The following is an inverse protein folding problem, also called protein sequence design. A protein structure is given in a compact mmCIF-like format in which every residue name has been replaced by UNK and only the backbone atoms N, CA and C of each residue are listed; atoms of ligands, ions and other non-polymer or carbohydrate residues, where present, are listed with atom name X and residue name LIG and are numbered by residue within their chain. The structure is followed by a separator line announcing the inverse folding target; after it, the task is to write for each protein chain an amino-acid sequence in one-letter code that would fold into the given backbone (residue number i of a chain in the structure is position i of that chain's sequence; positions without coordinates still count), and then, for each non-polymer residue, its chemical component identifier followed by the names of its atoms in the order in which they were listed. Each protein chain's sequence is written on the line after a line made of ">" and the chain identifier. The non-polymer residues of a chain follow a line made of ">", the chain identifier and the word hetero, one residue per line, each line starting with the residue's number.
data_IF_518245048850
#
_entry.id   IF_518245048850
#
_cell.length_a   1.000
_cell.length_b   1.000
_cell.length_c   1.000
_cell.angle_alpha   90.00
_cell.angle_beta   90.00
_cell.angle_gamma   90.00
#
_symmetry.space_group_name_H-M   'P 1'
#
loop_
_entity.id
_entity.type
_entity.pdbx_description
1 polymer ?
#
# COMPACT_ATOMS: atom_id res chain seq x y z
N UNK A 1 -16.11 -20.91 -11.79
CA UNK A 1 -15.67 -21.58 -10.99
C UNK A 1 -14.59 -20.24 -10.17
N UNK A 2 -15.19 -19.75 -9.49
CA UNK A 2 -14.87 -18.86 -8.47
C UNK A 2 -13.44 -19.58 -7.38
N UNK A 3 -12.46 -18.56 -7.78
CA UNK A 3 -11.01 -18.84 -7.12
C UNK A 3 -11.36 -18.62 -5.37
N UNK A 4 -12.54 -18.30 -4.99
CA UNK A 4 -13.28 -18.03 -3.96
C UNK A 4 -13.07 -18.48 -2.89
N UNK A 5 -13.32 -19.90 -3.18
CA UNK A 5 -13.96 -20.78 -1.91
C UNK A 5 -12.99 -20.98 -0.67
N UNK A 6 -11.75 -20.09 -0.66
CA UNK A 6 -10.83 -20.29 0.35
C UNK A 6 -10.07 -19.97 0.56
N UNK A 7 -9.58 -18.67 -0.60
CA UNK A 7 -8.63 -17.71 -0.26
C UNK A 7 -9.21 -16.52 0.01
N UNK A 8 -8.39 -15.79 0.37
CA UNK A 8 -8.62 -13.97 0.50
C UNK A 8 -8.16 -13.34 -0.37
N UNK A 9 -8.81 -12.65 -1.26
CA UNK A 9 -8.28 -12.00 -1.98
C UNK A 9 -7.83 -10.39 -1.85
N UNK A 10 -6.91 -10.31 -2.24
CA UNK A 10 -6.28 -8.69 -1.21
C UNK A 10 -6.08 -8.02 -2.49
N UNK A 11 -6.22 -6.85 -3.01
CA UNK A 11 -6.25 -5.36 -3.45
C UNK A 11 -5.27 -4.93 -3.57
N UNK A 12 -4.45 -4.31 -4.38
CA UNK A 12 -3.46 -3.20 -3.88
C UNK A 12 -3.79 -2.30 -4.81
N UNK A 13 -3.66 -0.39 -4.07
CA UNK A 13 -4.12 0.66 -4.83
C UNK A 13 -3.34 1.56 -4.25
N UNK A 14 -2.77 2.62 -5.30
CA UNK A 14 -1.86 3.35 -4.87
C UNK A 14 -2.79 4.78 -4.03
N UNK A 15 -1.93 5.05 -2.98
CA UNK A 15 -2.85 5.99 -2.65
C UNK A 15 -2.89 7.31 -3.85
N UNK A 16 -4.12 8.16 -4.04
CA UNK A 16 -4.31 9.39 -4.65
C UNK A 16 -5.77 9.42 -4.66
N UNK A 17 -5.60 10.81 -5.43
CA UNK A 17 -7.19 11.58 -4.96
C UNK A 17 -8.48 10.61 -5.32
N UNK A 18 -9.38 10.52 -4.68
CA UNK A 18 -10.40 9.61 -5.38
C UNK A 18 -10.37 8.23 -4.77
N UNK A 19 -9.05 7.69 -4.31
CA UNK A 19 -8.87 6.61 -3.77
C UNK A 19 -9.98 6.05 -3.08
N UNK A 20 -10.92 6.64 -2.27
CA UNK A 20 -11.97 6.00 -1.54
C UNK A 20 -13.09 5.55 -2.06
N UNK A 21 -13.19 6.27 -3.17
CA UNK A 21 -14.33 5.65 -4.09
C UNK A 21 -13.99 4.37 -4.92
N UNK A 22 -12.73 4.20 -5.14
CA UNK A 22 -12.09 3.33 -5.61
C UNK A 22 -12.13 2.03 -4.50
N UNK A 23 -11.56 2.25 -3.42
CA UNK A 23 -11.81 1.32 -2.39
C UNK A 23 -13.53 0.80 -2.20
N UNK A 24 -14.31 1.46 -2.10
CA UNK A 24 -15.63 0.82 -1.65
C UNK A 24 -16.22 0.46 -2.97
N UNK A 25 -15.79 0.89 -4.43
CA UNK A 25 -15.83 -0.29 -5.70
C UNK A 25 -15.33 -1.89 -5.37
N UNK A 26 -14.25 -1.78 -4.49
CA UNK A 26 -13.43 -2.66 -4.21
C UNK A 26 -14.22 -3.96 -3.60
N UNK A 27 -14.41 -2.95 -2.65
CA UNK A 27 -14.92 -3.76 -1.58
C UNK A 27 -16.08 -4.27 -1.72
N UNK A 28 -17.22 -3.37 -3.15
CA UNK A 28 -18.79 -4.24 -3.22
C UNK A 28 -18.30 -5.50 -3.99
N UNK A 29 -16.91 -5.52 -4.59
CA UNK A 29 -16.59 -6.14 -5.62
C UNK A 29 -15.74 -7.71 -4.97
N UNK A 30 -16.01 -7.55 -3.48
CA UNK A 30 -15.92 -8.93 -2.67
C UNK A 30 -14.48 -8.99 -2.20
N UNK A 31 -13.98 -8.23 -2.27
CA UNK A 31 -11.76 -8.39 -1.66
C UNK A 31 -12.24 -8.39 -0.44
N UNK A 32 -11.65 -9.22 0.45
CA UNK A 32 -10.80 -9.06 1.84
C UNK A 32 -9.91 -8.19 2.31
N UNK A 33 -9.42 -7.66 1.40
CA UNK A 33 -8.15 -7.01 1.79
C UNK A 33 -7.69 -5.99 1.18
N UNK A 34 -7.38 -4.64 1.71
CA UNK A 34 -7.15 -3.29 0.26
C UNK A 34 -6.10 -3.06 1.08
N UNK A 35 -4.99 -3.09 0.28
CA UNK A 35 -4.14 -2.43 0.71
C UNK A 35 -3.83 -1.03 -0.52
N UNK A 36 -3.47 -0.06 0.82
CA UNK A 36 -3.16 1.16 0.13
C UNK A 36 -1.97 1.57 0.37
N UNK A 37 -1.36 1.81 -0.93
CA UNK A 37 0.02 2.16 -1.25
C UNK A 37 0.27 3.45 -1.41
N UNK A 38 1.13 3.79 -0.46
CA UNK A 38 1.78 5.08 -0.36
C UNK A 38 2.77 5.33 -1.96
N UNK A 39 3.38 6.79 -2.22
CA UNK A 39 3.61 6.84 -3.67
C UNK A 39 4.95 6.19 -3.26
N UNK A 40 6.07 6.42 -2.56
CA UNK A 40 6.88 5.35 -1.96
C UNK A 40 6.58 3.72 -1.76
N UNK A 41 5.80 3.37 -1.76
CA UNK A 41 5.17 1.86 -2.04
C UNK A 41 4.85 1.15 -3.02
N UNK A 42 5.24 1.61 -4.08
CA UNK A 42 5.44 0.64 -5.48
C UNK A 42 6.33 -0.12 -5.63
N UNK A 43 6.18 -0.95 -6.11
CA UNK A 43 6.66 -1.61 -6.55
C UNK A 43 8.62 -1.15 -6.67
N UNK A 44 9.56 -1.76 -6.17
CA UNK A 44 11.35 -1.58 -6.37
C UNK A 44 11.43 -1.20 -8.29
N UNK A 45 10.96 -1.65 -8.70
CA UNK A 45 11.18 -2.16 -10.21
C UNK A 45 10.69 -0.62 -10.83
N UNK A 46 9.41 0.14 -9.99
CA UNK A 46 8.81 1.45 -11.04
C UNK A 46 9.60 2.82 -11.03
N UNK A 47 9.36 3.29 -12.48
CA UNK A 47 10.23 4.19 -12.61
C UNK A 47 10.49 5.53 -11.92
N UNK A 48 11.29 6.74 -11.50
CA UNK A 48 11.34 7.11 -10.74
C UNK A 48 10.22 8.49 -10.88
N UNK A 49 10.00 8.65 -12.08
CA UNK A 49 9.08 9.37 -12.74
C UNK A 49 7.59 9.31 -11.92
N UNK A 50 7.08 7.86 -11.99
CA UNK A 50 5.83 7.29 -11.49
C UNK A 50 6.38 7.44 -9.77
N UNK A 51 7.23 7.22 -9.47
CA UNK A 51 7.37 7.42 -7.99
C UNK A 51 6.94 8.43 -7.49
N UNK A 52 7.66 9.74 -8.23
CA UNK A 52 7.73 11.01 -7.79
C UNK A 52 6.50 11.41 -8.09
N UNK A 53 5.30 11.14 -8.84
CA UNK A 53 4.32 11.90 -9.74
C UNK A 53 3.48 11.47 -9.50
N UNK A 54 3.15 9.92 -9.02
CA UNK A 54 1.80 9.16 -9.58
C UNK A 54 0.86 9.31 -8.23
N UNK A 55 2.10 9.12 -7.57
CA UNK A 55 0.64 9.13 -6.14
C UNK A 55 0.96 10.60 -5.21
N UNK A 56 0.12 10.17 -3.83
CA UNK A 56 0.27 11.05 -2.56
C UNK A 56 0.79 9.82 -1.64
N UNK A 57 0.81 10.75 -0.07
CA UNK A 57 1.41 9.81 0.97
C UNK A 57 0.11 9.02 1.30
N UNK A 58 0.29 7.86 2.07
CA UNK A 58 -0.31 7.03 2.49
C UNK A 58 -1.15 6.89 3.35
N UNK A 59 -0.87 8.57 4.63
CA UNK A 59 -2.09 8.69 4.93
C UNK A 59 -3.07 9.46 4.81
N UNK A 60 -2.76 10.31 3.57
CA UNK A 60 -3.88 10.38 2.85
C UNK A 60 -4.73 9.74 2.16
N UNK A 61 -4.03 8.81 1.89
CA UNK A 61 -5.37 7.63 0.82
C UNK A 61 -5.50 6.92 2.00
N UNK A 62 -5.11 6.55 3.14
CA UNK A 62 -5.38 5.61 4.08
C UNK A 62 -7.10 6.08 4.87
N UNK A 63 -6.70 7.33 5.12
CA UNK A 63 -7.54 8.53 5.71
C UNK A 63 -8.76 8.70 5.04
N UNK A 64 -8.76 8.59 3.59
CA UNK A 64 -9.88 8.51 2.85
C UNK A 64 -10.54 7.40 2.52
N UNK A 65 -9.97 6.57 2.50
CA UNK A 65 -10.41 4.94 2.00
C UNK A 65 -11.07 4.93 3.13
N UNK A 66 -10.65 4.95 4.74
CA UNK A 66 -11.01 4.58 6.02
C UNK A 66 -12.76 5.02 6.07
N UNK A 67 -12.51 6.81 6.04
CA UNK A 67 -14.01 7.50 5.99
C UNK A 67 -14.66 6.87 4.83
N UNK A 68 -14.21 7.02 3.42
CA UNK A 68 -15.36 6.16 2.50
C UNK A 68 -16.56 4.90 2.73
N UNK A 69 -15.23 4.30 3.03
CA UNK A 69 -15.34 2.43 3.49
C UNK A 69 -16.46 2.62 5.06
N UNK A 70 -16.27 3.30 5.73
CA UNK A 70 -17.28 3.70 6.74
C UNK A 70 -18.61 4.91 6.79
N UNK A 71 -18.37 5.70 5.77
CA UNK A 71 -19.68 6.28 4.95
C UNK A 71 -21.00 5.25 4.61
N UNK A 72 -20.09 4.10 4.01
CA UNK A 72 -20.64 3.47 2.79
C UNK A 72 -21.22 2.32 3.76
N UNK A 73 -20.81 2.42 4.85
CA UNK A 73 -21.07 0.61 5.55
C UNK A 73 -20.57 -0.35 4.64
N UNK A 74 -19.25 -0.05 4.93
CA UNK A 74 -18.43 -1.30 4.33
C UNK A 74 -17.34 -1.64 5.13
N UNK A 75 -16.68 -1.06 5.96
CA UNK A 75 -15.72 -0.93 6.83
C UNK A 75 -14.95 -1.93 7.51
N UNK A 76 -16.46 -2.47 7.94
CA UNK A 76 -16.79 -3.76 8.30
C UNK A 76 -16.58 -5.34 7.86
N UNK A 77 -16.19 -4.94 6.26
CA UNK A 77 -16.22 -6.05 5.71
C UNK A 77 -14.97 -6.10 4.80
N UNK A 78 -13.89 -5.59 5.10
CA UNK A 78 -12.85 -5.35 4.22
C UNK A 78 -11.58 -5.19 5.64
N UNK A 79 -10.73 -6.11 5.45
CA UNK A 79 -9.32 -5.63 6.29
C UNK A 79 -8.41 -4.82 5.46
N UNK A 80 -8.25 -3.36 6.10
CA UNK A 80 -7.42 -2.02 5.45
C UNK A 80 -5.58 -2.48 5.70
N UNK A 81 -5.05 -2.73 4.98
CA UNK A 81 -3.51 -2.68 5.16
C UNK A 81 -2.68 -1.54 4.42
N UNK A 82 -2.49 -0.79 4.85
CA UNK A 82 -1.18 -0.08 4.28
C UNK A 82 0.50 0.03 4.08
N UNK A 83 0.82 0.50 3.54
CA UNK A 83 2.57 0.12 3.28
C UNK A 83 2.86 1.68 2.44
N UNK A 84 4.29 1.79 2.35
CA UNK A 84 5.00 2.82 1.76
C UNK A 84 5.46 4.23 1.87
N UNK A 85 6.06 3.97 2.91
CA UNK A 85 6.73 4.58 3.63
C UNK A 85 6.73 4.82 5.31
N UNK A 86 6.12 3.68 5.74
CA UNK A 86 6.27 3.14 7.20
C UNK A 86 7.88 2.95 7.69
N UNK A 87 8.33 3.27 8.87
CA UNK A 87 9.51 3.80 9.01
C UNK A 87 10.05 3.52 10.28
N UNK A 88 8.79 4.03 11.45
CA UNK A 88 9.09 4.04 12.49
C UNK A 88 7.87 3.39 12.94
N UNK A 89 8.22 3.27 14.21
CA UNK A 89 6.64 2.36 15.73
C UNK A 89 5.45 3.43 15.64
N UNK A 90 6.28 4.86 15.49
CA UNK A 90 5.26 6.42 15.48
C UNK A 90 4.48 5.88 14.13
N UNK A 91 5.03 5.79 13.36
CA UNK A 91 4.15 5.60 11.66
C UNK A 91 3.21 4.69 11.89
N UNK A 92 3.78 3.42 12.76
CA UNK A 92 2.39 2.28 13.01
C UNK A 92 1.92 2.70 13.77
N UNK A 93 1.56 3.58 14.78
CA UNK A 93 0.75 4.20 16.31
C UNK A 93 -0.32 5.11 15.03
N UNK A 94 0.57 6.10 14.00
CA UNK A 94 -0.32 7.06 13.58
C UNK A 94 -1.06 6.05 12.16
N UNK A 95 -0.59 5.03 11.60
CA UNK A 95 -1.49 4.17 10.87
C UNK A 95 -2.76 3.53 11.75
N UNK A 96 -2.83 2.76 12.43
CA UNK A 96 -3.25 2.23 13.19
C UNK A 96 -4.59 3.52 13.67
N UNK A 97 -4.62 4.68 14.24
CA UNK A 97 -5.02 5.74 14.41
C UNK A 97 -6.57 6.01 12.87
N UNK A 98 -5.52 6.03 12.08
CA UNK A 98 -6.01 6.41 11.25
C UNK A 98 -7.02 5.21 10.41
N UNK A 99 -6.99 4.10 10.48
CA UNK A 99 -7.84 3.10 10.75
C UNK A 99 -6.91 1.51 9.70
N UNK A 100 -5.37 1.92 10.14
CA UNK A 100 -5.09 0.90 9.17
C UNK A 100 -5.07 -0.56 10.28
N UNK A 101 -5.43 -1.99 10.26
CA UNK A 101 -5.18 -3.24 10.56
C UNK A 101 -4.06 -3.98 10.59
N UNK A 102 -3.64 -3.60 9.04
CA UNK A 102 -1.75 -4.50 8.94
C UNK A 102 -0.82 -3.46 8.08
N UNK A 103 0.47 -3.79 8.32
CA UNK A 103 1.36 -2.84 7.82
C UNK A 103 1.88 -3.67 7.40
N UNK A 104 2.64 -2.93 6.27
CA UNK A 104 4.05 -3.63 5.51
C UNK A 104 4.87 -2.79 5.61
N UNK A 105 6.50 -3.25 5.97
CA UNK A 105 7.22 -2.84 6.49
C UNK A 105 8.59 -3.89 5.72
N UNK A 106 8.63 -2.65 4.65
CA UNK A 106 9.59 -3.56 3.30
C UNK A 106 11.09 -2.82 3.85
N UNK A 107 11.38 -1.46 3.41
CA UNK A 107 13.09 -0.99 3.38
C UNK A 107 13.06 -0.26 4.96
N UNK A 108 12.61 -0.96 5.85
CA UNK A 108 13.28 -0.44 7.27
C UNK A 108 13.73 -2.02 7.67
N UNK A 109 13.06 -2.67 7.51
CA UNK A 109 13.27 -4.27 7.70
C UNK A 109 14.54 -4.78 6.51
N UNK A 110 14.47 -4.21 6.07
CA UNK A 110 16.19 -4.63 4.89
C UNK A 110 17.01 -4.18 4.98
N UNK A 111 17.09 -2.22 5.71
CA UNK A 111 18.06 -1.72 6.21
C UNK A 111 18.14 -2.19 7.97
N UNK A 112 17.40 -2.60 8.51
CA UNK A 112 17.85 -3.41 9.65
C UNK A 112 18.36 -4.75 9.41
N UNK A 113 18.32 -5.51 8.23
CA UNK A 113 19.31 -6.53 8.46
C UNK A 113 20.65 -6.31 7.50
N UNK A 114 21.07 -4.95 7.16
CA UNK A 114 22.39 -4.31 6.94
C UNK A 114 22.88 -4.28 5.41
N UNK A 115 21.25 -3.99 4.65
CA UNK A 115 21.17 -3.66 3.22
C UNK A 115 21.23 -2.15 3.05
N UNK A 116 22.20 -2.10 2.39
CA UNK A 116 22.80 -0.49 2.32
C UNK A 116 22.02 0.37 1.20
N UNK A 117 21.20 -0.22 1.02
CA UNK A 117 20.18 0.34 0.04
C UNK A 117 20.86 1.38 -1.04
N UNK A 118 21.47 0.59 -1.72
CA UNK A 118 22.29 0.69 -3.38
C UNK A 118 20.87 1.50 -4.18
N UNK A 119 20.55 2.61 -4.25
CA UNK A 119 19.96 3.15 -5.26
C UNK A 119 20.15 2.27 -6.59
N UNK A 120 20.98 1.75 -6.94
CA UNK A 120 21.33 0.50 -7.48
C UNK A 120 19.80 -0.22 -8.53
N UNK A 121 19.01 -0.39 -7.27
CA UNK A 121 18.34 -1.85 -7.97
C UNK A 121 17.65 -0.92 -8.62
N UNK A 122 16.88 0.62 -8.60
CA UNK A 122 16.33 1.83 -9.74
C UNK A 122 17.02 2.64 -10.48
N UNK A 123 18.45 1.74 -10.78
CA UNK A 123 19.01 2.98 -11.84
C UNK A 123 20.26 2.07 -12.38
N UNK A 124 20.75 0.65 -11.35
CA UNK A 124 21.61 -0.14 -12.30
C UNK A 124 20.83 -1.45 -13.15
N UNK A 125 20.85 -1.18 -14.08
CA UNK A 125 20.85 -2.16 -15.24
C UNK A 125 22.06 -2.86 -14.97
N UNK A 126 21.50 -3.95 -14.40
CA UNK A 126 22.93 -5.20 -13.94
C UNK A 126 23.40 -5.36 -15.37
N UNK A 127 24.84 -5.17 -15.68
CA UNK A 127 25.37 -5.69 -16.84
C UNK A 127 24.53 -6.87 -17.02
N UNK A 128 24.03 -7.03 -18.26
CA UNK A 128 23.54 -8.52 -18.45
C UNK A 128 25.43 -9.19 -18.92
N UNK A 129 25.50 -10.31 -18.31
CA UNK A 129 27.13 -10.75 -18.78
C UNK A 129 26.62 -10.62 -19.94
N UNK A 130 27.55 -10.01 -21.05
CA UNK A 130 27.54 -11.05 -22.29
C UNK A 130 27.86 -12.19 -22.68
#
# INVERSE_FOLDING_TARGET
>A
MCIRDRARVGVKLVASSGIGTIAAGVAKAKADIILISGHNGGTGATPQTSVKYVGVPWEMGLTEANQVLTLNNLRHSVTLRTDGGIKTGRDVVIAAMMGAEEFGIATTALVAMGCIMAVSYTHLTLPTKA
#
